data_IF_588730992354
#
_entry.id   IF_588730992354
#
_cell.length_a   1.000
_cell.length_b   1.000
_cell.length_c   1.000
_cell.angle_alpha   90.00
_cell.angle_beta   90.00
_cell.angle_gamma   90.00
#
_symmetry.space_group_name_H-M   'P 1'
#
loop_
_entity.id
_entity.type
_entity.pdbx_description
1 polymer ?
#
# COMPACT_ATOMS: atom_id res chain seq x y z
N UNK A 1 -29.34 13.48 15.65
CA UNK A 1 -30.10 12.65 14.94
C UNK A 1 -28.72 11.81 13.84
N UNK A 2 -29.43 11.04 14.64
CA UNK A 2 -28.29 9.38 13.56
C UNK A 2 -29.31 9.68 12.15
N UNK A 3 -28.51 9.45 11.26
CA UNK A 3 -28.29 9.96 9.99
C UNK A 3 -28.83 8.75 9.87
N UNK A 4 -30.12 8.21 9.47
CA UNK A 4 -30.64 6.75 8.66
C UNK A 4 -29.54 6.08 7.94
N UNK A 5 -28.70 5.17 8.30
CA UNK A 5 -27.97 4.34 7.36
C UNK A 5 -29.09 4.01 6.15
N UNK A 6 -28.91 4.74 5.39
CA UNK A 6 -29.81 4.79 3.97
C UNK A 6 -29.25 3.65 3.06
N UNK A 7 -29.97 2.18 3.02
CA UNK A 7 -30.02 1.18 2.23
C UNK A 7 -30.71 1.41 1.06
N UNK A 8 -30.17 1.40 0.05
CA UNK A 8 -31.25 1.16 -1.32
C UNK A 8 -31.96 -0.08 -1.31
N UNK A 9 -33.27 0.35 -1.61
CA UNK A 9 -33.96 -0.96 -1.86
C UNK A 9 -33.94 -1.73 -3.42
N UNK A 10 -33.82 -0.50 -3.67
CA UNK A 10 -32.89 -1.22 -5.20
C UNK A 10 -30.92 -1.47 -4.99
N UNK A 11 -30.49 -2.87 -5.36
CA UNK A 11 -29.06 -2.75 -5.02
C UNK A 11 -28.39 -2.18 -6.31
N UNK A 12 -28.99 -1.80 -7.29
CA UNK A 12 -28.28 -0.78 -8.49
C UNK A 12 -27.53 0.26 -7.79
N UNK A 13 -28.59 1.10 -6.68
CA UNK A 13 -27.46 2.03 -5.89
C UNK A 13 -26.53 1.89 -5.43
N UNK A 14 -25.86 0.67 -5.34
CA UNK A 14 -24.43 0.69 -4.27
C UNK A 14 -23.78 0.23 -5.69
N UNK A 15 -23.89 0.23 -6.83
CA UNK A 15 -22.76 -0.30 -7.93
C UNK A 15 -22.28 1.49 -7.64
N UNK A 16 -22.44 2.47 -7.67
CA UNK A 16 -20.95 3.54 -7.58
C UNK A 16 -20.20 3.38 -6.62
N UNK A 17 -21.00 3.54 -5.19
CA UNK A 17 -20.09 2.57 -4.35
C UNK A 17 -18.90 1.92 -4.55
N UNK A 18 -19.37 0.83 -5.00
CA UNK A 18 -18.50 -0.38 -5.18
C UNK A 18 -17.41 -0.03 -6.35
N UNK A 19 -17.98 0.57 -6.79
CA UNK A 19 -16.90 1.14 -8.23
C UNK A 19 -15.57 2.28 -7.33
N UNK A 20 -15.88 3.14 -6.68
CA UNK A 20 -15.57 3.53 -5.65
C UNK A 20 -14.57 3.37 -4.97
N UNK A 21 -15.19 1.81 -4.09
CA UNK A 21 -13.91 1.29 -3.55
C UNK A 21 -13.42 0.37 -3.96
N UNK A 22 -13.30 -0.15 -5.38
CA UNK A 22 -12.45 -0.87 -5.91
C UNK A 22 -11.51 -0.15 -6.46
N UNK A 23 -11.47 1.31 -6.85
CA UNK A 23 -10.80 2.12 -7.90
C UNK A 23 -9.66 2.52 -6.17
N UNK A 24 -10.19 2.63 -5.00
CA UNK A 24 -9.17 2.97 -3.52
C UNK A 24 -8.35 1.79 -3.25
N UNK A 25 -9.15 0.86 -3.53
CA UNK A 25 -8.40 -0.63 -3.20
C UNK A 25 -7.44 -1.02 -4.39
N UNK A 26 -7.67 -0.59 -5.57
CA UNK A 26 -6.40 -0.91 -6.85
C UNK A 26 -5.28 0.12 -6.50
N UNK A 27 -5.83 1.46 -6.45
CA UNK A 27 -5.05 2.12 -5.65
C UNK A 27 -3.80 2.45 -4.25
N UNK A 28 -4.51 1.26 -3.47
CA UNK A 28 -3.57 1.44 -2.38
C UNK A 28 -2.81 0.08 -2.77
N UNK A 29 -3.42 -0.86 -3.72
CA UNK A 29 -2.52 -2.17 -3.73
C UNK A 29 -1.25 -1.46 -4.33
N UNK A 30 -1.32 -0.67 -5.76
CA UNK A 30 -0.56 -0.26 -6.59
C UNK A 30 0.52 0.69 -5.21
N UNK A 31 -0.12 1.02 -4.56
CA UNK A 31 0.70 2.19 -4.04
C UNK A 31 1.88 0.96 -2.90
N UNK A 32 1.42 -0.03 -2.22
CA UNK A 32 1.64 -0.45 -1.50
C UNK A 32 3.12 -1.25 -2.52
N UNK A 33 2.43 -2.00 -3.74
CA UNK A 33 3.44 -2.80 -4.15
C UNK A 33 4.80 -1.82 -4.89
N UNK A 34 4.66 -0.27 -4.84
CA UNK A 34 5.32 0.28 -5.38
C UNK A 34 6.72 0.95 -3.95
N UNK A 35 5.79 0.69 -2.77
CA UNK A 35 6.67 1.62 -2.03
C UNK A 35 7.55 0.18 -1.53
N UNK A 36 7.04 -1.20 -1.67
CA UNK A 36 7.57 -2.59 -1.65
C UNK A 36 9.26 -2.80 -2.44
N UNK A 37 9.12 -2.44 -3.58
CA UNK A 37 9.56 -2.56 -4.52
C UNK A 37 10.99 -1.46 -3.99
N UNK A 38 10.84 0.03 -3.75
CA UNK A 38 11.37 0.99 -3.36
C UNK A 38 12.44 0.56 -2.00
N UNK A 39 11.39 -0.14 -1.08
CA UNK A 39 12.10 -0.22 0.27
C UNK A 39 13.27 -1.71 -0.30
N UNK A 40 12.88 -3.08 -1.00
CA UNK A 40 13.75 -3.77 -1.51
C UNK A 40 14.90 -2.93 -2.22
N UNK A 41 15.02 -2.07 -2.84
CA UNK A 41 16.39 -1.02 -3.51
C UNK A 41 16.80 -0.69 -2.21
N UNK A 42 16.39 -0.39 -1.83
CA UNK A 42 17.15 0.54 -0.05
C UNK A 42 17.92 -0.43 0.26
N UNK A 43 17.05 -1.42 0.99
CA UNK A 43 17.28 -2.66 1.67
C UNK A 43 19.29 -2.68 0.58
N UNK A 44 18.99 -3.69 -0.07
CA UNK A 44 20.23 -3.73 -0.80
C UNK A 44 21.22 -3.05 -0.36
N UNK A 45 21.16 -1.91 -1.09
CA UNK A 45 21.99 -0.36 -1.02
C UNK A 45 22.35 -0.66 0.63
N UNK A 46 21.50 -0.78 1.54
CA UNK A 46 21.88 -0.52 3.30
C UNK A 46 22.84 -1.60 3.42
N UNK A 47 22.50 -2.40 3.08
CA UNK A 47 23.34 -4.19 3.56
C UNK A 47 24.49 -3.91 2.60
N UNK A 48 24.81 -3.73 1.42
CA UNK A 48 25.88 -3.36 0.62
C UNK A 48 27.05 -2.17 1.20
N UNK A 49 26.03 -1.42 1.84
CA UNK A 49 27.07 -0.16 2.73
C UNK A 49 27.64 -0.17 4.02
N UNK A 50 26.88 -0.97 4.90
CA UNK A 50 27.07 -1.59 6.08
C UNK A 50 27.26 -2.90 5.81
N UNK A 51 27.50 -3.89 5.26
CA UNK A 51 28.49 -5.28 5.45
C UNK A 51 29.53 -4.24 4.76
N UNK A 52 30.01 -3.94 4.17
CA UNK A 52 31.03 -3.95 3.66
C UNK A 52 31.98 -3.00 5.31
N UNK A 53 31.15 -2.19 5.55
CA UNK A 53 32.13 -1.31 7.13
C UNK A 53 32.60 -2.43 8.06
N UNK A 54 31.53 -3.34 8.40
CA UNK A 54 31.51 -4.34 9.19
C UNK A 54 33.08 -5.74 9.04
N UNK A 55 33.43 -5.55 8.08
CA UNK A 55 34.61 -6.40 7.66
C UNK A 55 35.95 -5.61 7.83
N UNK A 56 36.01 -3.75 7.69
CA UNK A 56 36.91 -3.28 7.56
C UNK A 56 37.31 -2.97 8.63
N UNK A 57 36.22 -3.04 9.65
CA UNK A 57 36.58 -3.05 11.25
C UNK A 57 37.10 -3.63 12.23
N UNK A 58 37.52 -5.25 11.53
CA UNK A 58 37.73 -5.92 12.24
C UNK A 58 39.52 -6.64 11.61
N UNK A 59 40.29 -5.62 10.54
CA UNK A 59 41.63 -5.67 10.54
C UNK A 59 42.47 -4.75 11.48
#
# INVERSE_FOLDING_TARGET
MMEFLYFPEDKTEYIPAIIQLVIFMIGAAVVMYFFYKVSKKEEKKFNEQYQEKSFDDKE
#
